data_IF_629349580563
#
_entry.id   IF_629349580563
#
_cell.length_a   1.000
_cell.length_b   1.000
_cell.length_c   1.000
_cell.angle_alpha   90.00
_cell.angle_beta   90.00
_cell.angle_gamma   90.00
#
_symmetry.space_group_name_H-M   'P 1'
#
loop_
_entity.id
_entity.type
_entity.pdbx_description
1 polymer ?
#
# COMPACT_ATOMS: atom_id res chain seq x y z
N UNK A 1 58.81 27.93 27.38
CA UNK A 1 57.33 28.10 26.36
C UNK A 1 57.47 27.02 25.31
N UNK A 2 56.74 26.23 25.37
CA UNK A 2 57.18 24.62 24.06
C UNK A 2 55.63 24.53 23.58
N UNK A 3 55.84 25.29 22.49
CA UNK A 3 54.10 24.65 21.71
C UNK A 3 53.90 23.35 21.18
N UNK A 4 52.81 22.63 21.32
CA UNK A 4 53.20 21.76 20.79
C UNK A 4 51.79 22.47 19.88
N UNK A 5 51.98 21.52 18.43
CA UNK A 5 51.08 21.58 17.08
C UNK A 5 50.41 20.32 17.32
N UNK A 6 49.29 20.16 17.32
CA UNK A 6 48.26 19.41 17.23
C UNK A 6 47.78 18.82 15.67
N UNK A 7 48.64 18.46 15.14
CA UNK A 7 48.10 17.96 13.60
C UNK A 7 47.35 16.76 13.76
N UNK A 8 46.35 17.71 13.17
CA UNK A 8 44.75 16.63 12.52
C UNK A 8 44.80 16.17 11.95
N UNK A 9 44.62 15.11 11.52
CA UNK A 9 45.23 13.88 9.85
C UNK A 9 43.35 14.20 10.20
N UNK A 10 43.09 14.44 9.01
CA UNK A 10 41.38 14.01 8.45
C UNK A 10 41.90 13.42 7.69
N UNK A 11 41.34 12.22 7.61
CA UNK A 11 41.22 10.33 7.04
C UNK A 11 39.64 11.17 5.94
N UNK A 12 40.35 11.40 4.99
CA UNK A 12 38.97 11.28 4.24
C UNK A 12 38.88 9.90 3.57
N UNK A 13 37.54 8.86 4.10
CA UNK A 13 37.50 7.89 3.95
C UNK A 13 36.49 8.36 2.53
N UNK A 14 36.93 7.92 1.19
CA UNK A 14 35.85 7.89 0.09
C UNK A 14 35.14 6.21 0.45
N UNK A 15 34.35 6.23 0.78
CA UNK A 15 33.25 5.72 1.01
C UNK A 15 32.80 5.85 -0.53
N UNK A 16 32.71 4.41 -1.55
CA UNK A 16 32.35 4.01 -2.75
C UNK A 16 30.73 4.44 -1.54
N UNK A 17 29.79 4.94 -1.83
CA UNK A 17 28.84 4.98 -2.01
C UNK A 17 27.96 4.29 -2.88
N UNK A 18 27.88 2.82 -2.95
CA UNK A 18 27.31 2.02 -3.55
C UNK A 18 25.99 2.60 -3.40
N UNK A 19 25.60 3.57 -4.65
CA UNK A 19 24.03 3.72 -4.67
C UNK A 19 23.25 2.26 -5.10
N UNK A 20 22.62 2.17 -3.24
CA UNK A 20 21.73 0.61 -3.71
C UNK A 20 20.70 1.45 -4.26
N UNK A 21 19.95 0.94 -5.17
CA UNK A 21 18.80 1.68 -5.93
C UNK A 21 17.38 1.05 -5.06
N UNK A 22 17.47 1.57 -3.61
CA UNK A 22 16.79 1.27 -2.96
C UNK A 22 15.31 1.54 -3.44
N UNK A 23 14.43 0.42 -4.31
CA UNK A 23 13.41 0.52 -4.43
C UNK A 23 12.31 1.92 -3.58
N UNK A 24 12.46 2.52 -4.07
CA UNK A 24 11.18 3.69 -2.79
C UNK A 24 9.94 2.94 -3.12
N UNK A 25 9.35 2.46 -2.16
CA UNK A 25 7.89 2.41 -1.56
C UNK A 25 6.96 3.23 -1.59
N UNK A 26 5.77 3.63 -2.32
CA UNK A 26 4.88 4.50 -2.17
C UNK A 26 4.18 4.26 -1.00
N UNK A 27 4.42 5.42 0.09
CA UNK A 27 4.08 5.42 1.68
C UNK A 27 3.66 6.18 2.05
N UNK A 28 2.03 6.34 2.54
CA UNK A 28 1.55 7.73 2.41
C UNK A 28 1.54 6.78 4.49
N UNK A 29 2.34 8.46 5.12
CA UNK A 29 2.65 8.96 6.41
C UNK A 29 0.92 9.16 7.26
N UNK A 30 1.18 8.59 8.50
CA UNK A 30 -0.26 9.44 9.28
C UNK A 30 0.51 9.11 10.68
N UNK A 31 -0.34 9.74 11.51
CA UNK A 31 0.14 10.14 12.96
C UNK A 31 0.55 9.04 13.53
N UNK A 32 0.52 7.86 13.42
CA UNK A 32 0.45 6.84 14.01
C UNK A 32 1.07 5.70 13.93
N UNK A 33 1.60 6.03 12.36
CA UNK A 33 2.20 4.80 11.49
C UNK A 33 1.95 4.78 9.86
N UNK A 34 1.90 4.15 9.02
CA UNK A 34 1.81 4.51 7.59
C UNK A 34 1.59 3.59 6.82
N UNK A 35 0.97 3.35 5.88
CA UNK A 35 0.41 2.02 4.53
C UNK A 35 1.21 2.66 3.66
N UNK A 36 1.93 1.40 3.29
CA UNK A 36 2.82 1.09 2.55
C UNK A 36 1.74 0.27 0.84
N UNK A 37 1.78 1.24 0.37
CA UNK A 37 0.55 0.66 -1.07
C UNK A 37 1.55 -0.01 -1.65
N UNK A 38 2.85 0.22 -1.81
CA UNK A 38 4.05 -0.98 -2.79
C UNK A 38 3.86 -2.22 -2.04
N UNK A 39 3.95 -2.63 -1.20
CA UNK A 39 4.05 -3.92 -0.31
C UNK A 39 2.47 -3.85 0.28
N UNK A 40 1.28 -3.19 0.12
CA UNK A 40 0.18 -3.64 0.63
C UNK A 40 -0.18 -3.49 2.04
N UNK A 41 0.81 -3.07 2.93
CA UNK A 41 0.42 -3.28 4.36
C UNK A 41 0.37 -2.27 4.75
N UNK A 42 0.04 -2.37 6.03
CA UNK A 42 -0.60 -1.13 7.15
C UNK A 42 0.07 -1.38 8.20
N UNK A 43 0.83 -0.64 8.64
CA UNK A 43 2.12 -0.79 9.91
C UNK A 43 1.86 1.08 10.57
N UNK A 44 1.60 0.28 11.99
CA UNK A 44 1.50 1.23 13.06
C UNK A 44 1.87 0.99 14.11
N UNK A 45 2.40 1.93 15.17
CA UNK A 45 3.68 1.92 16.59
C UNK A 45 2.66 2.04 17.76
N UNK A 46 2.68 1.50 18.99
CA UNK A 46 2.07 1.61 20.33
C UNK A 46 3.67 1.48 21.06
N UNK A 47 3.26 3.16 22.13
CA UNK A 47 3.83 2.71 23.28
C UNK A 47 3.67 2.43 24.48
N UNK A 48 4.57 2.23 25.43
CA UNK A 48 3.85 2.39 26.60
C UNK A 48 5.28 2.57 27.66
N UNK A 49 5.31 3.36 29.19
CA UNK A 49 5.83 3.18 29.97
C UNK A 49 6.08 2.34 30.56
N UNK A 50 7.25 1.72 31.03
CA UNK A 50 7.35 0.64 32.44
C UNK A 50 7.83 1.36 33.77
N UNK A 51 6.77 0.63 34.15
CA UNK A 51 6.93 1.82 35.36
C UNK A 51 7.92 0.81 36.42
N UNK A 52 8.58 1.93 36.95
CA UNK A 52 9.85 2.05 38.43
C UNK A 52 8.86 1.81 39.12
N UNK A 53 8.64 0.74 39.77
CA UNK A 53 8.17 0.93 41.03
C UNK A 53 9.62 0.62 42.12
N UNK A 54 9.73 1.24 43.22
CA UNK A 54 10.71 0.96 44.22
C UNK A 54 10.76 -0.18 44.91
N UNK A 55 11.81 -0.30 45.34
CA UNK A 55 12.44 -1.95 45.17
C UNK A 55 11.60 -2.61 46.24
N UNK A 56 11.39 -3.64 46.34
CA UNK A 56 10.54 -4.92 47.52
C UNK A 56 11.43 -5.85 47.20
N UNK A 57 11.42 -6.71 48.71
CA UNK A 57 12.25 -7.73 48.26
C UNK A 57 12.64 -8.41 47.07
N UNK A 58 11.70 -8.63 46.16
CA UNK A 58 11.77 -9.45 44.80
C UNK A 58 11.78 -8.93 43.66
N UNK A 59 12.95 -7.66 43.58
CA UNK A 59 12.98 -7.28 42.32
C UNK A 59 12.98 -7.65 41.16
N UNK A 60 13.68 -8.87 40.89
CA UNK A 60 13.86 -9.23 39.61
C UNK A 60 11.86 -10.15 39.22
N UNK A 61 11.25 -10.47 39.88
CA UNK A 61 10.25 -10.48 39.47
C UNK A 61 9.04 -9.66 39.42
N UNK A 62 9.47 -8.56 39.80
CA UNK A 62 8.68 -7.20 39.63
C UNK A 62 9.22 -6.20 38.86
N UNK A 63 10.52 -6.63 38.07
CA UNK A 63 10.83 -5.92 36.49
C UNK A 63 10.56 -6.85 35.72
N UNK A 64 10.56 -8.22 35.41
CA UNK A 64 10.02 -8.73 34.42
C UNK A 64 8.32 -8.48 34.57
N UNK A 65 7.36 -8.49 35.18
CA UNK A 65 5.92 -8.00 35.79
C UNK A 65 5.94 -6.90 34.84
N UNK A 66 6.42 -5.40 35.30
CA UNK A 66 6.56 -4.33 34.85
C UNK A 66 6.75 -4.43 33.47
N UNK A 67 7.51 -4.79 32.62
CA UNK A 67 7.90 -5.15 31.41
C UNK A 67 6.89 -5.53 30.58
N UNK A 68 6.00 -6.97 31.17
CA UNK A 68 5.22 -7.65 30.45
C UNK A 68 4.07 -7.02 30.73
N UNK A 69 4.15 -6.13 31.30
CA UNK A 69 2.56 -5.04 31.24
C UNK A 69 2.67 -3.91 30.39
N UNK A 70 3.83 -3.55 30.55
CA UNK A 70 3.96 -2.69 29.73
C UNK A 70 4.42 -2.82 28.28
N UNK A 71 4.92 -4.31 27.93
CA UNK A 71 4.40 -4.70 26.40
C UNK A 71 2.74 -4.69 25.99
N UNK A 72 2.46 -5.13 27.37
CA UNK A 72 0.33 -5.56 27.06
C UNK A 72 -0.30 -4.14 26.55
N UNK A 73 0.70 -3.40 27.44
CA UNK A 73 -0.49 -1.80 26.93
C UNK A 73 0.43 -1.23 25.62
N UNK A 74 1.45 -1.04 25.14
CA UNK A 74 1.98 -1.02 23.94
C UNK A 74 1.23 -1.80 22.74
N UNK A 75 0.86 -2.94 23.02
CA UNK A 75 0.44 -3.31 22.02
C UNK A 75 -1.14 -3.05 22.44
N UNK A 76 -1.60 -2.42 22.70
CA UNK A 76 -2.93 -2.50 23.35
C UNK A 76 -2.91 -1.23 22.21
N UNK A 77 -2.56 -0.12 22.53
CA UNK A 77 -2.62 1.26 22.30
C UNK A 77 -2.19 1.21 20.51
N UNK A 78 -1.29 0.03 20.17
CA UNK A 78 -1.15 -0.04 18.51
C UNK A 78 -2.12 -0.47 17.76
N UNK A 79 -2.82 -1.27 18.42
CA UNK A 79 -4.20 -2.05 17.88
C UNK A 79 -5.26 -0.73 17.66
N UNK A 80 -4.86 0.13 18.88
CA UNK A 80 -5.60 1.75 18.60
C UNK A 80 -5.18 2.37 17.65
N UNK A 81 -4.27 2.49 17.25
CA UNK A 81 -3.49 3.28 16.58
C UNK A 81 -3.92 2.76 14.77
N UNK A 82 -3.69 1.65 15.33
CA UNK A 82 -4.26 0.66 13.58
C UNK A 82 -5.61 0.98 13.41
N UNK A 83 -6.36 0.83 14.14
CA UNK A 83 -7.65 1.03 13.94
C UNK A 83 -7.85 2.04 13.57
N UNK A 84 -7.15 3.87 14.05
CA UNK A 84 -7.60 5.15 13.39
C UNK A 84 -6.70 5.31 11.91
N UNK A 85 -5.61 4.38 11.80
CA UNK A 85 -4.85 4.43 10.49
C UNK A 85 -6.14 3.42 9.17
N UNK A 86 -6.56 2.30 9.72
CA UNK A 86 -7.28 1.83 8.50
C UNK A 86 -9.06 2.40 8.22
N UNK A 87 -9.24 3.08 9.17
CA UNK A 87 -10.50 3.93 8.88
C UNK A 87 -10.61 5.06 7.78
N UNK A 88 -9.21 5.59 8.11
CA UNK A 88 -8.84 6.40 6.72
C UNK A 88 -8.21 6.04 5.34
N UNK A 89 -8.57 4.81 5.65
CA UNK A 89 -8.43 4.11 3.87
C UNK A 89 -9.25 4.36 2.77
N UNK A 90 -9.11 4.59 1.91
CA UNK A 90 -9.79 5.03 1.06
C UNK A 90 -9.74 3.62 -0.02
N UNK A 91 -10.76 2.97 0.24
CA UNK A 91 -11.41 1.63 -0.39
C UNK A 91 -12.32 2.15 -2.02
N UNK A 92 -12.75 2.62 -2.35
CA UNK A 92 -13.47 2.77 -3.48
C UNK A 92 -14.31 4.51 -3.62
N UNK A 93 -13.39 5.47 -3.32
CA UNK A 93 -14.50 6.74 -2.95
C UNK A 93 -15.06 7.10 -1.85
N UNK A 94 -14.82 5.78 -0.96
CA UNK A 94 -15.51 5.92 0.34
C UNK A 94 -14.23 5.56 1.65
N UNK A 95 -14.52 6.40 2.86
CA UNK A 95 -13.64 5.64 3.74
C UNK A 95 -14.02 4.40 4.38
N UNK A 96 -12.99 3.56 4.60
CA UNK A 96 -13.31 2.74 5.71
C UNK A 96 -14.05 2.64 6.67
N UNK A 97 -14.15 3.76 7.03
CA UNK A 97 -14.55 4.65 8.79
C UNK A 97 -16.59 4.73 8.24
N UNK A 98 -16.68 5.39 6.80
CA UNK A 98 -17.83 5.26 6.69
C UNK A 98 -18.53 4.05 6.62
N UNK A 99 -17.77 2.57 5.67
CA UNK A 99 -18.50 1.61 5.69
C UNK A 99 -18.46 1.08 6.85
N UNK A 100 -17.59 1.08 7.97
CA UNK A 100 -17.95 0.77 9.55
C UNK A 100 -19.33 1.08 9.97
N UNK A 101 -19.06 2.56 9.57
CA UNK A 101 -20.72 2.97 10.35
C UNK A 101 -21.97 2.44 9.51
N UNK A 102 -22.04 2.83 8.65
CA UNK A 102 -23.00 2.05 7.80
C UNK A 102 -23.40 0.48 7.73
N UNK A 103 -22.52 -0.09 8.53
CA UNK A 103 -22.46 -1.59 8.42
C UNK A 103 -21.80 -2.11 9.32
N UNK A 104 -22.81 -2.59 10.34
CA UNK A 104 -22.11 -3.12 11.52
C UNK A 104 -21.15 -4.46 11.35
N UNK A 105 -21.57 -4.97 9.92
CA UNK A 105 -20.82 -6.42 10.03
C UNK A 105 -19.56 -6.42 9.57
N UNK A 106 -19.16 -4.99 8.76
CA UNK A 106 -17.67 -4.89 8.21
C UNK A 106 -17.27 -4.28 9.32
N UNK A 107 -17.79 -3.33 10.69
CA UNK A 107 -16.85 -3.05 11.37
C UNK A 107 -16.53 -4.13 12.45
N UNK A 108 -16.99 -5.25 12.48
CA UNK A 108 -17.05 -6.01 13.84
C UNK A 108 -15.70 -7.10 12.59
N UNK A 109 -15.80 -7.52 11.88
CA UNK A 109 -14.92 -7.96 10.52
C UNK A 109 -13.41 -7.36 11.14
N UNK A 110 -13.56 -5.78 10.35
CA UNK A 110 -12.22 -4.94 10.70
C UNK A 110 -11.63 -5.05 11.91
N UNK A 111 -12.77 -5.07 13.15
CA UNK A 111 -12.07 -5.09 14.30
C UNK A 111 -11.67 -6.36 14.80
N UNK A 112 -11.64 -7.51 14.22
CA UNK A 112 -11.64 -8.76 14.25
C UNK A 112 -9.61 -8.97 13.33
N UNK A 113 -10.06 -8.54 12.11
CA UNK A 113 -8.56 -8.50 11.36
C UNK A 113 -7.81 -7.61 12.27
N UNK A 114 -7.95 -6.58 12.95
CA UNK A 114 -7.37 -5.62 13.67
C UNK A 114 -6.59 -6.41 15.13
N UNK A 115 -7.71 -7.32 15.57
CA UNK A 115 -7.49 -8.28 16.70
C UNK A 115 -5.94 -9.15 16.26
N UNK A 116 -6.53 -9.76 14.94
CA UNK A 116 -5.35 -10.75 14.39
C UNK A 116 -3.93 -9.85 14.10
N UNK A 117 -3.86 -8.57 14.24
CA UNK A 117 -2.39 -8.27 13.82
C UNK A 117 -1.32 -8.73 14.54
N UNK A 118 -0.50 -8.95 13.31
CA UNK A 118 0.87 -9.52 13.66
C UNK A 118 1.71 -8.68 14.20
N UNK A 119 2.75 -8.50 14.67
CA UNK A 119 3.99 -8.19 15.41
C UNK A 119 5.22 -8.13 13.92
N UNK A 120 5.35 -6.36 13.77
CA UNK A 120 6.22 -6.13 13.00
C UNK A 120 7.47 -5.84 13.19
N UNK A 121 8.34 -6.15 13.04
CA UNK A 121 9.74 -5.95 13.79
C UNK A 121 10.19 -6.81 15.34
N UNK A 122 11.14 -6.66 15.98
CA UNK A 122 11.27 -6.85 17.46
C UNK A 122 10.94 -5.71 18.41
N UNK A 123 10.72 -5.94 19.36
CA UNK A 123 10.32 -4.91 19.87
C UNK A 123 11.30 -3.77 20.63
N UNK A 124 10.86 -3.06 20.30
CA UNK A 124 12.24 -1.43 20.72
C UNK A 124 11.99 -1.12 22.07
N UNK A 125 13.55 -1.15 22.72
CA UNK A 125 13.52 -0.36 24.14
C UNK A 125 13.63 1.46 24.06
N UNK A 126 12.84 2.03 24.48
CA UNK A 126 13.18 3.26 24.10
C UNK A 126 14.19 4.23 25.51
N UNK A 127 14.74 5.16 25.05
CA UNK A 127 14.99 5.75 26.02
C UNK A 127 13.54 6.66 27.37
N UNK A 128 13.75 7.24 28.30
CA UNK A 128 13.39 7.27 29.31
C UNK A 128 12.17 6.13 29.60
N UNK A 129 13.05 4.74 30.05
CA UNK A 129 11.69 3.52 30.17
C UNK A 129 11.14 2.98 29.61
N UNK A 130 10.78 3.38 27.86
CA UNK A 130 9.57 3.01 27.09
C UNK A 130 9.94 2.15 26.18
N UNK A 131 8.59 1.02 26.39
CA UNK A 131 8.83 0.29 24.73
C UNK A 131 7.82 0.48 24.09
N UNK A 132 8.06 0.02 22.56
CA UNK A 132 7.16 -0.08 21.19
C UNK A 132 7.14 -1.36 21.13
N UNK A 133 6.06 -1.24 20.12
CA UNK A 133 5.67 -2.46 19.67
C UNK A 133 5.26 -1.87 18.11
N UNK A 134 5.48 -2.42 16.98
CA UNK A 134 4.99 -2.28 15.71
C UNK A 134 4.02 -3.60 15.27
N UNK A 135 3.01 -3.21 14.86
CA UNK A 135 1.69 -4.08 14.56
C UNK A 135 1.40 -4.02 12.95
N UNK A 136 1.10 -4.38 12.63
CA UNK A 136 1.26 -4.39 11.28
C UNK A 136 -0.55 -5.95 10.45
N UNK A 137 -1.49 -4.99 9.66
CA UNK A 137 -2.14 -5.82 8.69
C UNK A 137 -2.17 -5.52 7.44
N UNK A 138 -2.13 -6.86 6.66
CA UNK A 138 -2.14 -6.41 5.29
C UNK A 138 -3.43 -5.96 4.66
N UNK A 139 -3.31 -5.45 3.31
CA UNK A 139 -4.52 -4.61 3.02
C UNK A 139 -5.25 -6.00 2.19
N UNK A 140 -4.50 -6.89 1.72
CA UNK A 140 -5.41 -8.29 1.16
C UNK A 140 -6.81 -8.42 2.57
N UNK A 141 -6.07 -8.37 3.39
CA UNK A 141 -7.16 -8.71 4.55
C UNK A 141 -8.08 -7.62 4.92
N UNK A 142 -8.30 -6.64 4.39
CA UNK A 142 -9.21 -5.57 4.44
C UNK A 142 -9.75 -5.44 3.11
N UNK A 143 -8.89 -5.77 2.12
CA UNK A 143 -9.96 -6.16 0.50
C UNK A 143 -10.93 -7.18 1.15
N UNK A 144 -10.58 -8.34 1.38
CA UNK A 144 -11.47 -9.77 1.99
C UNK A 144 -12.28 -9.06 2.89
N UNK A 145 -12.82 -8.47 3.20
CA UNK A 145 -14.18 -7.57 4.00
C UNK A 145 -14.78 -7.00 3.02
N UNK A 146 -14.01 -5.51 2.34
CA UNK A 146 -15.22 -4.75 1.93
C UNK A 146 -15.23 -5.04 0.27
N UNK A 147 -14.70 -6.38 -0.01
CA UNK A 147 -14.79 -6.75 -1.55
C UNK A 147 -16.35 -7.54 -1.81
N UNK A 148 -17.27 -6.81 -1.87
CA UNK A 148 -18.29 -7.57 -2.16
C UNK A 148 -18.31 -8.54 -3.22
N UNK A 149 -19.40 -9.97 -3.20
CA UNK A 149 -18.89 -11.07 -3.91
C UNK A 149 -19.58 -10.64 -5.55
N UNK A 150 -20.68 -9.72 -5.43
CA UNK A 150 -21.45 -8.95 -6.67
C UNK A 150 -20.56 -8.01 -7.61
N UNK A 151 -20.50 -7.85 -8.90
CA UNK A 151 -20.14 -7.31 -9.84
C UNK A 151 -18.54 -7.51 -10.25
N UNK A 152 -18.16 -8.01 -10.11
CA UNK A 152 -16.35 -8.65 -10.73
C UNK A 152 -16.99 -9.57 -11.57
N UNK A 153 -16.06 -9.91 -12.22
CA UNK A 153 -15.86 -11.00 -13.61
C UNK A 153 -15.94 -11.95 -13.08
N UNK A 154 -16.47 -13.17 -13.30
CA UNK A 154 -16.75 -14.51 -13.37
C UNK A 154 -15.43 -15.09 -13.14
N UNK A 155 -14.90 -16.16 -11.74
CA UNK A 155 -13.67 -17.00 -12.12
C UNK A 155 -13.30 -17.70 -13.22
N UNK A 156 -14.82 -18.16 -13.02
CA UNK A 156 -14.71 -19.55 -14.28
C UNK A 156 -14.11 -19.51 -15.90
N UNK A 157 -13.80 -17.90 -16.11
CA UNK A 157 -12.42 -17.81 -17.31
C UNK A 157 -12.97 -17.80 -18.85
N UNK A 158 -14.28 -17.84 -18.71
CA UNK A 158 -14.90 -17.85 -20.29
C UNK A 158 -14.47 -16.77 -20.34
N UNK A 159 -13.37 -16.73 -21.26
CA UNK A 159 -12.79 -15.21 -22.20
C UNK A 159 -13.76 -15.27 -23.74
N UNK A 160 -14.66 -14.20 -23.12
CA UNK A 160 -15.38 -13.62 -24.39
C UNK A 160 -14.84 -14.01 -25.86
N UNK A 161 -15.81 -14.67 -26.57
CA UNK A 161 -15.14 -15.19 -27.61
C UNK A 161 -14.66 -14.14 -28.66
N UNK A 162 -14.88 -12.99 -28.37
CA UNK A 162 -13.93 -11.81 -29.34
C UNK A 162 -12.59 -11.52 -29.08
N UNK A 163 -11.87 -12.28 -27.77
CA UNK A 163 -11.00 -12.40 -27.55
C UNK A 163 -9.94 -13.16 -27.98
N UNK A 164 -10.47 -14.64 -28.89
CA UNK A 164 -9.95 -15.32 -29.26
C UNK A 164 -8.89 -15.20 -30.68
N UNK A 165 -9.13 -13.78 -31.17
CA UNK A 165 -8.63 -13.77 -32.56
C UNK A 165 -7.73 -13.12 -31.86
N UNK A 166 -5.99 -13.53 -31.22
CA UNK A 166 -5.00 -12.79 -31.07
C UNK A 166 -4.31 -12.32 -31.84
N UNK A 167 -4.06 -11.32 -33.00
CA UNK A 167 -2.84 -10.40 -33.91
C UNK A 167 -1.53 -11.42 -33.13
N UNK A 168 -0.92 -12.15 -34.29
CA UNK A 168 0.52 -12.30 -33.69
C UNK A 168 1.48 -11.27 -33.54
N UNK A 169 1.74 -10.61 -32.65
CA UNK A 169 2.48 -9.16 -32.47
C UNK A 169 3.10 -9.55 -31.77
N UNK A 170 4.38 -9.04 -32.35
CA UNK A 170 5.75 -9.58 -32.01
C UNK A 170 6.24 -9.03 -30.28
N UNK A 171 6.74 -10.03 -29.75
CA UNK A 171 6.81 -9.67 -28.16
C UNK A 171 7.35 -8.12 -27.69
N UNK A 172 8.01 -7.89 -28.49
CA UNK A 172 8.46 -6.18 -28.66
C UNK A 172 7.50 -4.72 -28.84
N UNK A 173 6.27 -5.37 -29.55
CA UNK A 173 5.25 -4.53 -29.80
C UNK A 173 4.46 -4.85 -28.75
N UNK A 174 4.25 -5.82 -28.04
CA UNK A 174 3.18 -6.24 -27.10
C UNK A 174 3.23 -5.18 -25.86
N UNK A 175 1.94 -4.50 -25.34
CA UNK A 175 1.99 -3.75 -24.43
C UNK A 175 1.46 -4.63 -22.90
N UNK A 176 2.66 -4.76 -22.44
CA UNK A 176 2.79 -5.15 -21.20
C UNK A 176 1.89 -4.66 -19.60
N UNK A 177 1.22 -3.46 -19.97
CA UNK A 177 0.67 -2.76 -18.74
C UNK A 177 0.35 -1.61 -18.67
N UNK A 178 -0.76 -0.58 -17.89
CA UNK A 178 -0.93 0.23 -17.75
C UNK A 178 -0.03 0.88 -17.29
N UNK A 179 0.50 2.22 -17.33
CA UNK A 179 0.57 3.44 -16.19
C UNK A 179 -0.27 4.64 -16.72
N UNK A 180 -0.83 4.76 -15.69
CA UNK A 180 -1.46 6.25 -15.54
C UNK A 180 -0.25 7.27 -14.58
N UNK A 181 -0.36 8.18 -15.66
CA UNK A 181 0.72 9.52 -14.86
C UNK A 181 -0.10 10.35 -14.19
N UNK A 182 -0.05 10.42 -13.37
CA UNK A 182 -1.19 11.48 -12.50
C UNK A 182 -0.57 12.51 -11.25
N UNK A 183 0.92 12.42 -12.04
CA UNK A 183 1.74 13.50 -10.93
C UNK A 183 1.68 14.82 -10.89
N UNK A 184 0.65 15.37 -11.59
CA UNK A 184 0.37 16.37 -12.13
C UNK A 184 -0.62 16.98 -10.76
N UNK A 185 -1.05 15.75 -10.77
CA UNK A 185 -2.57 15.95 -9.75
C UNK A 185 -2.15 15.60 -8.08
N UNK A 186 -2.93 16.24 -7.17
CA UNK A 186 -3.40 15.60 -6.25
C UNK A 186 -4.32 15.21 -5.35
N UNK A 187 -4.06 13.77 -5.39
CA UNK A 187 -5.19 12.69 -5.15
C UNK A 187 -4.43 12.10 -4.03
N UNK A 188 -5.65 12.00 -2.94
CA UNK A 188 -5.15 10.35 -2.63
C UNK A 188 -5.39 8.78 -3.13
N UNK A 189 -4.61 8.04 -2.78
CA UNK A 189 -4.61 6.57 -3.26
C UNK A 189 -5.97 5.69 -2.79
N UNK A 190 -6.45 5.26 -3.94
CA UNK A 190 -7.20 4.14 -2.93
C UNK A 190 -7.18 2.94 -3.44
N UNK A 191 -7.85 1.71 -2.58
CA UNK A 191 -7.53 0.87 -3.34
C UNK A 191 -8.35 -0.28 -4.05
N UNK A 192 -9.59 0.35 -4.19
CA UNK A 192 -10.11 0.13 -6.05
C UNK A 192 -11.08 1.07 -6.39
N UNK A 193 -9.73 2.29 -6.96
CA UNK A 193 -9.88 3.43 -7.57
C UNK A 193 -10.65 2.86 -9.71
N UNK A 194 -11.61 3.66 -10.09
CA UNK A 194 -11.88 3.53 -11.38
C UNK A 194 -11.07 4.13 -12.62
N UNK A 195 -10.91 3.90 -13.79
CA UNK A 195 -10.57 5.10 -15.05
C UNK A 195 -11.68 5.20 -15.67
N UNK A 196 -11.69 6.20 -15.94
CA UNK A 196 -13.27 6.60 -16.68
C UNK A 196 -12.27 7.63 -17.85
N UNK A 197 -13.46 7.47 -18.86
CA UNK A 197 -12.75 8.47 -19.96
C UNK A 197 -13.59 9.76 -20.10
N UNK A 198 -13.63 10.87 -20.78
CA UNK A 198 -13.94 12.17 -20.68
C UNK A 198 -15.64 11.95 -21.01
N UNK A 199 -16.40 10.75 -21.49
CA UNK A 199 -17.72 10.49 -21.80
C UNK A 199 -18.19 10.03 -20.88
N UNK A 200 -17.50 9.66 -19.82
CA UNK A 200 -17.97 9.08 -18.46
C UNK A 200 -18.56 7.44 -18.62
N UNK A 201 -17.29 6.83 -19.56
CA UNK A 201 -17.37 5.31 -19.81
C UNK A 201 -16.64 4.87 -18.82
N UNK A 202 -16.97 3.23 -18.52
CA UNK A 202 -16.15 2.55 -17.26
C UNK A 202 -14.83 2.20 -18.28
N UNK A 203 -13.44 2.87 -18.43
CA UNK A 203 -11.96 2.27 -18.91
C UNK A 203 -11.73 1.16 -18.06
N UNK A 204 -11.85 1.61 -16.70
CA UNK A 204 -11.09 0.25 -15.80
C UNK A 204 -11.77 0.12 -14.18
N UNK A 205 -12.38 -0.75 -14.36
CA UNK A 205 -12.94 -1.08 -12.83
C UNK A 205 -13.18 -2.25 -12.24
N UNK A 206 -13.99 -2.52 -11.32
CA UNK A 206 -14.29 -3.83 -10.93
C UNK A 206 -14.47 -4.77 -12.06
N UNK A 207 -15.39 -4.50 -13.01
CA UNK A 207 -15.90 -5.03 -14.23
C UNK A 207 -14.68 -6.05 -14.95
N UNK A 208 -13.42 -5.54 -15.08
CA UNK A 208 -12.04 -5.77 -15.41
C UNK A 208 -11.57 -6.94 -14.90
N UNK A 209 -11.61 -7.39 -13.83
CA UNK A 209 -10.98 -8.14 -13.19
C UNK A 209 -11.71 -9.23 -12.23
N UNK A 210 -11.03 -10.29 -11.84
CA UNK A 210 -11.86 -10.92 -10.74
C UNK A 210 -11.91 -11.03 -9.27
N UNK A 211 -12.47 -11.36 -7.74
CA UNK A 211 -12.36 -10.65 -7.21
C UNK A 211 -10.89 -11.30 -6.35
N UNK A 212 -11.00 -12.87 -6.77
CA UNK A 212 -9.21 -13.32 -6.17
C UNK A 212 -8.37 -12.44 -6.72
N UNK A 213 -8.03 -11.32 -8.20
CA UNK A 213 -7.36 -10.78 -7.85
C UNK A 213 -7.23 -9.87 -7.40
N UNK A 214 -8.15 -8.66 -6.90
CA UNK A 214 -8.72 -7.71 -6.31
C UNK A 214 -8.08 -7.43 -5.22
N UNK A 215 -7.96 -8.69 -4.19
CA UNK A 215 -8.05 -9.45 -3.29
C UNK A 215 -6.28 -9.18 -2.45
N UNK A 216 -5.73 -10.27 -3.88
CA UNK A 216 -4.42 -10.52 -3.60
C UNK A 216 -3.71 -10.07 -4.76
N UNK A 217 -3.60 -9.53 -5.48
CA UNK A 217 -2.64 -8.13 -5.75
C UNK A 217 -3.12 -7.41 -5.96
N UNK A 218 -4.40 -6.88 -5.77
CA UNK A 218 -4.85 -5.53 -5.62
C UNK A 218 -5.28 -5.01 -7.31
N UNK A 219 -6.14 -4.06 -7.29
CA UNK A 219 -6.59 -3.42 -9.19
C UNK A 219 -5.90 -2.94 -9.55
N UNK A 220 -5.15 -1.74 -8.48
CA UNK A 220 -4.02 -1.33 -9.08
C UNK A 220 -2.39 -0.99 -7.93
N UNK A 221 -1.47 -0.53 -8.30
CA UNK A 221 -0.23 -0.32 -7.79
C UNK A 221 -0.04 1.36 -8.22
N UNK A 222 0.43 1.85 -7.16
CA UNK A 222 0.92 3.06 -6.86
C UNK A 222 2.90 3.29 -6.74
N UNK A 223 3.16 3.88 -7.34
CA UNK A 223 5.04 4.61 -7.45
C UNK A 223 4.84 6.25 -7.77
N UNK A 224 6.05 6.55 -7.32
CA UNK A 224 6.66 7.91 -7.59
C UNK A 224 7.38 8.25 -8.85
N UNK A 225 7.89 7.13 -9.46
CA UNK A 225 8.38 6.95 -10.63
C UNK A 225 8.33 6.02 -11.57
N UNK A 226 8.59 5.88 -12.81
CA UNK A 226 9.17 4.55 -13.53
C UNK A 226 10.21 3.58 -13.36
N UNK A 227 11.37 4.30 -12.86
CA UNK A 227 12.24 3.53 -12.29
C UNK A 227 12.26 2.71 -10.97
N UNK A 228 10.92 3.21 -10.07
CA UNK A 228 10.60 2.48 -9.05
C UNK A 228 10.32 0.46 -9.10
N UNK A 229 10.97 -0.08 -8.46
CA UNK A 229 11.63 -1.49 -9.12
C UNK A 229 9.32 -2.27 -8.58
N UNK A 230 8.72 -1.80 -8.41
CA UNK A 230 7.22 -2.10 -7.98
C UNK A 230 6.66 -2.21 -9.52
N UNK A 231 6.79 -1.03 -10.50
CA UNK A 231 6.64 -0.49 -11.80
C UNK A 231 6.74 -1.82 -12.78
N UNK A 232 8.16 -2.39 -12.97
CA UNK A 232 8.54 -2.91 -14.05
C UNK A 232 8.02 -4.69 -13.50
N UNK A 233 7.72 -4.85 -12.28
CA UNK A 233 7.26 -6.26 -11.78
C UNK A 233 5.43 -6.05 -11.69
N UNK A 234 4.97 -4.93 -11.75
CA UNK A 234 3.56 -4.77 -12.10
C UNK A 234 2.99 -5.07 -13.60
N UNK A 235 3.47 -4.19 -14.22
CA UNK A 235 3.55 -3.59 -15.59
C UNK A 235 4.03 -4.36 -16.72
N UNK A 236 5.52 -4.73 -16.37
CA UNK A 236 6.22 -5.51 -17.38
C UNK A 236 7.22 -4.45 -18.03
N UNK A 237 8.16 -4.85 -18.99
CA UNK A 237 8.78 -3.78 -19.79
C UNK A 237 8.32 -2.78 -20.53
N UNK A 238 7.50 -3.07 -20.77
CA UNK A 238 6.46 -2.32 -22.11
C UNK A 238 5.32 -1.72 -21.81
N UNK A 239 5.00 -1.09 -20.91
CA UNK A 239 3.79 -0.67 -20.89
C UNK A 239 3.03 0.74 -21.55
N UNK A 240 1.92 0.80 -21.58
CA UNK A 240 1.60 1.89 -22.38
C UNK A 240 1.04 3.03 -21.02
N UNK A 241 1.97 4.38 -21.48
CA UNK A 241 1.72 5.09 -20.64
C UNK A 241 0.59 6.15 -20.99
N UNK A 242 0.20 6.55 -20.24
CA UNK A 242 -1.16 7.63 -19.93
C UNK A 242 -1.36 8.90 -19.02
N UNK A 243 -1.53 9.68 -19.44
CA UNK A 243 -2.15 11.18 -18.75
C UNK A 243 -2.90 11.10 -17.59
N UNK A 244 -3.14 11.08 -16.72
CA UNK A 244 -4.56 11.44 -16.28
C UNK A 244 -5.17 13.17 -16.37
N UNK A 245 -6.40 13.10 -16.96
CA UNK A 245 -6.26 14.68 -17.00
C UNK A 245 -7.69 15.21 -16.48
N UNK A 246 -8.07 14.29 -15.05
CA UNK A 246 -8.64 14.90 -13.66
C UNK A 246 -8.96 13.76 -13.08
N UNK A 247 -9.59 14.26 -11.78
CA UNK A 247 -10.02 13.27 -10.55
C UNK A 247 -11.44 14.34 -10.22
N UNK A 248 -12.29 13.01 -10.04
CA UNK A 248 -13.79 13.34 -9.34
C UNK A 248 -13.58 11.99 -7.98
N UNK A 249 -13.76 12.13 -6.93
CA UNK A 249 -13.51 11.80 -5.79
C UNK A 249 -11.73 10.80 -5.99
N UNK A 250 -12.30 9.78 -6.31
CA UNK A 250 -11.43 9.05 -6.51
C UNK A 250 -10.81 7.94 -7.87
N UNK A 251 -12.15 8.69 -8.66
CA UNK A 251 -12.26 8.47 -10.34
C UNK A 251 -11.29 9.09 -10.81
N UNK A 252 -10.51 7.91 -11.97
CA UNK A 252 -9.61 8.75 -12.57
C UNK A 252 -9.53 9.70 -14.21
N UNK A 253 -10.06 10.54 -14.25
CA UNK A 253 -10.02 10.50 -15.83
C UNK A 253 -9.05 10.87 -16.80
N UNK A 254 -9.19 10.21 -17.99
CA UNK A 254 -8.38 10.16 -18.98
C UNK A 254 -8.76 10.67 -20.26
N UNK A 255 -8.00 10.87 -21.38
CA UNK A 255 -8.81 11.32 -22.55
C UNK A 255 -9.57 9.99 -23.39
N UNK A 256 -10.75 10.74 -24.45
CA UNK A 256 -11.14 9.15 -24.99
C UNK A 256 -10.83 9.07 -25.97
N UNK A 257 -9.01 9.53 -26.34
CA UNK A 257 -8.10 8.81 -27.24
C UNK A 257 -7.63 8.04 -26.96
N UNK A 258 -7.28 8.21 -25.17
CA UNK A 258 -6.48 7.03 -24.48
C UNK A 258 -6.64 5.93 -23.99
N UNK A 259 -8.25 6.29 -23.73
CA UNK A 259 -8.86 5.20 -23.44
C UNK A 259 -9.31 4.28 -24.31
N UNK A 260 -9.21 4.52 -25.72
CA UNK A 260 -9.52 3.36 -26.51
C UNK A 260 -8.39 2.96 -26.81
N UNK A 261 -6.70 3.49 -26.44
CA UNK A 261 -5.76 2.33 -26.75
C UNK A 261 -5.72 1.76 -25.33
N UNK A 262 -6.47 1.91 -24.34
CA UNK A 262 -6.14 1.44 -23.03
C UNK A 262 -7.32 -0.22 -23.48
N UNK A 263 -8.14 0.08 -23.65
CA UNK A 263 -9.06 -0.47 -24.26
C UNK A 263 -8.41 -1.93 -25.39
N UNK A 264 -7.80 -1.11 -26.42
CA UNK A 264 -7.15 -1.85 -27.46
C UNK A 264 -6.39 -2.86 -26.52
N UNK A 265 -5.37 -2.16 -25.62
CA UNK A 265 -4.31 -3.23 -25.02
C UNK A 265 -5.15 -3.89 -23.92
N UNK A 266 -6.47 -4.08 -23.39
CA UNK A 266 -7.09 -5.15 -22.82
C UNK A 266 -7.43 -6.26 -23.86
N UNK A 267 -8.00 -5.34 -25.12
CA UNK A 267 -8.46 -6.51 -26.15
C UNK A 267 -7.60 -7.76 -26.65
N UNK A 268 -6.19 -7.15 -26.82
CA UNK A 268 -5.36 -7.56 -27.65
C UNK A 268 -4.22 -8.65 -26.39
N UNK A 269 -3.83 -7.91 -25.63
CA UNK A 269 -3.61 -8.38 -24.78
C UNK A 269 -3.76 -8.74 -23.00
N UNK A 270 -4.97 -8.74 -22.47
CA UNK A 270 -5.63 -8.57 -21.08
C UNK A 270 -4.87 -7.75 -20.09
N UNK A 271 -4.44 -6.81 -20.39
CA UNK A 271 -3.57 -5.94 -19.29
C UNK A 271 -4.07 -5.94 -17.93
N UNK A 272 -5.66 -5.59 -18.50
CA UNK A 272 -6.88 -4.69 -17.36
C UNK A 272 -6.99 -5.63 -16.16
N UNK A 273 -7.50 -6.85 -16.83
CA UNK A 273 -7.97 -8.55 -16.36
C UNK A 273 -6.61 -8.96 -15.75
N UNK A 274 -5.20 -8.78 -15.94
CA UNK A 274 -4.45 -9.21 -15.14
C UNK A 274 -3.97 -8.08 -13.85
N UNK A 275 -5.05 -6.86 -13.79
CA UNK A 275 -4.45 -5.96 -12.67
C UNK A 275 -3.00 -5.53 -12.99
N UNK A 276 -2.71 -5.15 -14.77
CA UNK A 276 -1.50 -4.60 -14.96
C UNK A 276 -1.24 -3.43 -15.08
N UNK A 277 -2.20 -2.60 -13.69
CA UNK A 277 -1.97 -1.32 -13.88
C UNK A 277 -1.48 -0.59 -12.68
N UNK A 278 -1.18 1.07 -13.09
CA UNK A 278 -0.03 1.46 -12.01
C UNK A 278 -0.31 2.90 -12.55
N UNK A 279 0.01 3.68 -11.00
CA UNK A 279 -0.84 5.31 -11.18
C UNK A 279 0.67 5.85 -10.35
N UNK A 280 1.57 6.21 -11.33
CA UNK A 280 2.64 7.48 -10.71
C UNK A 280 1.74 8.09 -9.82
N UNK A 281 2.59 8.71 -8.57
CA UNK A 281 1.52 10.16 -7.45
C UNK A 281 3.32 11.10 -7.54
N UNK A 282 2.32 11.55 -7.06
CA UNK A 282 3.31 12.95 -6.10
C UNK A 282 3.73 12.03 -4.92
#
# INVERSE_FOLDING_TARGET
>A
MTSRYYVYFLLISSGLVSQENSSRSFIVRTEHGFIDYSNRIIICRGTANIIEKQPVDDTFNLIEKNLRLAKGQARTQARKNLVEIVKKVNFDGRLVEDLMTNEPLIKNRVESLIGSAYQQGEIEYLEKNKVAIALAVRMSGIAEILVDVEGYRSEDGSIPSYLMTRAIVPKSERISGVVIDAREHSVDPSMSPEIIDMQGNLVYGILHYTRSKSVNTGPVGYAYSMDDKNVGQRVGGNPLVVEAVGFLDDDVYITSMDAEKVRDAEKNFGVLSNCRVMFLMQ
#
